data_IF_522020324040
#
_entry.id   IF_522020324040
#
_cell.length_a   1.000
_cell.length_b   1.000
_cell.length_c   1.000
_cell.angle_alpha   90.00
_cell.angle_beta   90.00
_cell.angle_gamma   90.00
#
_symmetry.space_group_name_H-M   'P 1'
#
loop_
_entity.id
_entity.type
_entity.pdbx_description
1 polymer ?
#
# COMPACT_ATOMS: atom_id res chain seq x y z
N UNK A 1 -3.99 15.62 22.76
CA UNK A 1 -3.62 15.99 21.09
C UNK A 1 -2.48 15.07 20.86
N UNK A 2 -2.34 13.97 19.84
CA UNK A 2 -1.37 13.04 20.33
C UNK A 2 -0.79 13.64 18.51
N UNK A 3 0.22 14.16 18.82
CA UNK A 3 1.23 14.61 17.12
C UNK A 3 1.71 13.82 16.35
N UNK A 4 0.61 14.21 15.29
CA UNK A 4 1.11 13.55 13.99
C UNK A 4 2.44 12.54 13.76
N UNK A 5 2.76 11.43 14.10
CA UNK A 5 4.11 11.02 14.05
C UNK A 5 4.26 10.56 12.55
N UNK A 6 4.06 10.64 11.51
CA UNK A 6 3.55 10.11 9.96
C UNK A 6 4.79 11.47 9.27
N UNK A 7 6.57 10.99 8.30
CA UNK A 7 6.86 12.04 8.22
C UNK A 7 6.00 12.83 6.45
N UNK A 8 4.73 12.37 6.38
CA UNK A 8 4.33 12.72 5.06
C UNK A 8 2.89 12.51 4.93
N UNK A 9 2.22 14.01 4.61
CA UNK A 9 0.87 13.88 4.19
C UNK A 9 0.24 12.85 3.16
N UNK A 10 -0.89 12.18 3.39
CA UNK A 10 -1.70 11.13 2.95
C UNK A 10 -2.58 11.78 2.33
N UNK A 11 -2.97 11.43 0.87
CA UNK A 11 -3.92 12.16 0.37
C UNK A 11 -4.77 10.32 -0.05
N UNK A 12 -6.10 10.59 0.02
CA UNK A 12 -6.98 9.30 -0.29
C UNK A 12 -7.49 9.85 -1.93
N UNK A 13 -6.17 8.82 -2.42
CA UNK A 13 -7.01 8.51 -3.95
C UNK A 13 -6.65 7.02 -4.51
N UNK A 14 -7.38 7.16 -5.84
CA UNK A 14 -7.75 5.72 -5.87
C UNK A 14 -6.52 5.44 -7.41
N UNK A 15 -5.49 5.09 -7.35
CA UNK A 15 -4.58 4.34 -8.36
C UNK A 15 -4.59 3.52 -8.61
N UNK A 16 -4.87 2.56 -9.90
CA UNK A 16 -4.39 1.33 -9.91
C UNK A 16 -3.21 0.95 -9.80
N UNK A 17 -2.64 -0.05 -8.98
CA UNK A 17 -1.27 -0.95 -8.58
C UNK A 17 -1.36 -2.22 -9.20
N UNK A 18 -0.31 -2.83 -9.21
CA UNK A 18 -0.01 -4.11 -9.80
C UNK A 18 1.23 -4.44 -8.45
N UNK A 19 0.75 -5.31 -7.58
CA UNK A 19 1.32 -5.76 -6.57
C UNK A 19 2.28 -6.91 -7.35
N UNK A 20 3.78 -7.24 -6.91
CA UNK A 20 4.51 -8.12 -7.65
C UNK A 20 5.22 -8.77 -6.11
N UNK A 21 4.95 -10.07 -5.91
CA UNK A 21 5.73 -10.57 -4.51
C UNK A 21 6.65 -11.48 -5.34
N UNK A 22 7.83 -11.57 -4.59
CA UNK A 22 8.85 -12.73 -5.21
C UNK A 22 8.58 -13.90 -5.01
N UNK A 23 8.46 -14.24 -6.37
CA UNK A 23 8.41 -16.25 -5.84
C UNK A 23 6.80 -16.13 -6.73
N UNK A 24 6.07 -15.05 -6.77
CA UNK A 24 4.54 -15.74 -6.83
C UNK A 24 4.63 -15.23 -8.54
N UNK A 25 3.86 -16.19 -9.75
CA UNK A 25 3.72 -16.29 -10.61
C UNK A 25 2.76 -15.40 -10.98
N UNK A 26 1.70 -14.78 -10.69
CA UNK A 26 0.31 -14.12 -10.50
C UNK A 26 0.41 -12.87 -9.80
N UNK A 27 0.69 -11.64 -10.40
CA UNK A 27 0.95 -10.71 -9.73
C UNK A 27 -1.12 -10.11 -9.38
N UNK A 28 -0.89 -9.22 -8.30
CA UNK A 28 -1.89 -8.77 -7.47
C UNK A 28 -2.28 -7.14 -8.04
N UNK A 29 -3.44 -7.15 -8.48
CA UNK A 29 -4.31 -6.51 -9.30
C UNK A 29 -5.02 -5.74 -8.25
N UNK A 30 -4.90 -4.40 -7.91
CA UNK A 30 -5.58 -3.73 -7.00
C UNK A 30 -5.62 -2.06 -7.12
N UNK A 31 -6.25 -1.46 -6.41
CA UNK A 31 -6.15 0.03 -6.16
C UNK A 31 -5.73 0.86 -4.64
N UNK A 32 -4.76 1.95 -4.54
CA UNK A 32 -4.35 2.57 -3.50
C UNK A 32 -5.87 2.71 -2.94
N UNK A 33 -6.00 2.71 -1.35
CA UNK A 33 -6.61 3.62 -0.57
C UNK A 33 -6.46 5.16 -0.38
N UNK A 34 -5.21 5.18 -0.32
CA UNK A 34 -4.31 6.36 0.13
C UNK A 34 -2.54 6.22 -0.44
N UNK A 35 -2.41 7.32 -0.56
CA UNK A 35 -1.20 7.78 -1.55
C UNK A 35 -0.11 8.86 -0.52
N UNK A 36 1.17 8.58 -0.36
CA UNK A 36 2.05 9.62 0.49
C UNK A 36 3.29 9.72 -0.49
N UNK A 37 4.21 10.43 0.03
CA UNK A 37 5.79 10.29 -0.96
C UNK A 37 6.09 9.39 -1.14
N UNK A 38 6.52 8.57 0.25
CA UNK A 38 7.28 7.84 0.81
C UNK A 38 6.31 6.13 0.90
N UNK A 39 5.33 6.11 0.23
CA UNK A 39 4.01 5.20 0.38
C UNK A 39 2.87 4.89 0.36
N UNK A 40 2.25 4.04 0.36
CA UNK A 40 0.63 3.78 -0.48
C UNK A 40 -0.18 3.02 0.81
N UNK A 41 -1.19 2.90 1.28
CA UNK A 41 -1.77 2.18 1.32
C UNK A 41 -2.85 1.54 0.57
N UNK A 42 -3.48 0.13 0.67
CA UNK A 42 -4.46 -0.99 -0.52
C UNK A 42 -4.67 -1.47 0.90
N UNK A 43 -6.45 -1.32 1.01
CA UNK A 43 -7.19 -2.38 1.18
C UNK A 43 -7.36 -3.65 0.52
N UNK A 44 -7.11 -4.56 1.36
CA UNK A 44 -6.86 -6.45 0.87
C UNK A 44 -7.61 -7.74 1.67
N UNK A 45 -8.22 -8.22 0.87
CA UNK A 45 -8.87 -9.06 1.56
C UNK A 45 -8.51 -10.34 2.70
N UNK A 46 -7.18 -10.44 2.29
CA UNK A 46 -6.11 -11.49 2.70
C UNK A 46 -4.56 -10.07 3.20
N UNK A 47 -4.32 -10.72 4.31
CA UNK A 47 -2.46 -10.07 4.48
C UNK A 47 -1.38 -10.34 4.00
N UNK A 48 -0.72 -9.76 3.24
CA UNK A 48 0.68 -9.81 3.11
C UNK A 48 1.21 -9.94 4.39
N UNK A 49 2.72 -10.80 3.96
CA UNK A 49 3.31 -11.28 4.92
C UNK A 49 4.62 -9.47 5.53
N UNK A 50 4.42 -9.29 6.29
CA UNK A 50 5.32 -7.92 7.01
C UNK A 50 6.92 -8.25 6.43
N UNK A 51 7.40 -7.51 4.85
CA UNK A 51 9.17 -7.74 4.95
C UNK A 51 8.84 -8.90 3.81
N UNK A 52 7.63 -8.84 3.28
CA UNK A 52 7.39 -9.61 1.68
C UNK A 52 8.28 -8.67 1.09
N UNK A 53 9.23 -9.01 -0.24
CA UNK A 53 9.97 -8.64 -0.82
C UNK A 53 8.94 -8.28 -2.14
#
# INVERSE_FOLDING_TARGET
>A
MDKEKRGSNRVKIRVPVELQSEGSKSPIRTETADLSLTGFYVEMMFNLNVGTP
#
